data_IF_204940237768
#
_entry.id   IF_204940237768
#
_cell.length_a   1.000
_cell.length_b   1.000
_cell.length_c   1.000
_cell.angle_alpha   90.00
_cell.angle_beta   90.00
_cell.angle_gamma   90.00
#
_symmetry.space_group_name_H-M   'P 1'
#
loop_
_entity.id
_entity.type
_entity.pdbx_description
1 polymer ?
#
# COMPACT_ATOMS: atom_id res chain seq x y z
N UNK A 1 8.32 -49.82 -4.64
CA UNK A 1 9.63 -50.04 -5.35
C UNK A 1 10.05 -48.41 -5.41
N UNK A 2 10.01 -48.10 -4.42
CA UNK A 2 11.37 -48.26 -3.30
C UNK A 2 12.56 -47.34 -4.99
N UNK A 3 12.73 -46.56 -5.10
CA UNK A 3 14.49 -45.73 -4.89
C UNK A 3 14.65 -44.67 -5.38
N UNK A 4 14.83 -43.34 -5.44
CA UNK A 4 15.76 -42.48 -6.06
C UNK A 4 16.42 -41.38 -4.91
N UNK A 5 17.40 -42.46 -4.10
CA UNK A 5 18.33 -42.19 -3.26
C UNK A 5 19.05 -40.91 -4.11
N UNK A 6 19.39 -39.79 -3.38
CA UNK A 6 20.68 -38.69 -3.35
C UNK A 6 21.62 -38.75 -4.12
N UNK A 7 21.33 -37.73 -5.04
CA UNK A 7 22.86 -37.12 -5.60
C UNK A 7 22.77 -35.63 -5.10
N UNK A 8 22.80 -34.79 -3.65
CA UNK A 8 24.90 -35.01 -3.53
C UNK A 8 25.56 -34.38 -4.35
N UNK A 9 25.99 -33.15 -3.85
CA UNK A 9 27.27 -32.08 -3.90
C UNK A 9 26.85 -31.75 -5.45
N UNK A 10 27.47 -30.17 -5.28
CA UNK A 10 27.96 -29.14 -4.20
C UNK A 10 28.63 -28.38 -5.31
N UNK A 11 28.99 -26.81 -5.12
CA UNK A 11 29.74 -25.66 -5.60
C UNK A 11 30.08 -25.04 -7.33
N UNK A 12 30.35 -24.35 -7.21
CA UNK A 12 30.55 -22.66 -6.50
C UNK A 12 30.33 -21.28 -7.27
N UNK A 13 30.52 -20.43 -6.51
CA UNK A 13 30.35 -18.94 -7.00
C UNK A 13 31.07 -18.48 -8.25
N UNK A 14 30.79 -17.55 -8.69
CA UNK A 14 31.01 -16.78 -9.54
C UNK A 14 30.98 -14.99 -9.01
N UNK A 15 31.81 -14.16 -9.20
CA UNK A 15 31.62 -12.57 -8.12
C UNK A 15 31.79 -11.63 -9.46
N UNK A 16 30.81 -10.95 -9.27
CA UNK A 16 31.28 -9.23 -9.58
C UNK A 16 31.53 -9.02 -10.70
N UNK A 17 30.41 -8.39 -11.24
CA UNK A 17 31.16 -7.43 -12.35
C UNK A 17 30.62 -5.43 -11.58
N UNK A 18 31.04 -4.71 -10.54
CA UNK A 18 29.81 -3.37 -10.50
C UNK A 18 30.48 -2.73 -11.62
N UNK A 19 29.45 -2.03 -12.45
CA UNK A 19 30.41 -1.25 -13.67
C UNK A 19 29.54 0.28 -12.92
N UNK A 20 30.51 1.22 -12.60
CA UNK A 20 30.95 2.26 -12.42
C UNK A 20 29.99 3.39 -13.06
N UNK A 21 30.06 4.47 -12.17
CA UNK A 21 29.80 5.69 -13.18
C UNK A 21 30.25 6.17 -13.93
N UNK A 22 29.40 7.19 -14.73
CA UNK A 22 29.48 8.34 -15.97
C UNK A 22 28.02 8.62 -16.07
N UNK A 23 28.17 10.43 -16.30
CA UNK A 23 28.90 11.16 -15.74
C UNK A 23 28.85 12.23 -16.83
N UNK A 24 28.42 12.87 -16.81
CA UNK A 24 27.73 14.42 -18.35
C UNK A 24 26.41 14.33 -18.37
N UNK A 25 25.43 15.88 -18.80
CA UNK A 25 25.83 17.09 -18.29
C UNK A 25 24.86 17.62 -18.42
N UNK A 26 24.72 18.47 -17.21
CA UNK A 26 23.81 19.87 -17.37
C UNK A 26 23.15 20.18 -18.28
N UNK A 27 21.60 19.83 -18.77
CA UNK A 27 21.11 20.68 -19.76
C UNK A 27 19.97 21.34 -18.91
N UNK A 28 20.57 22.48 -18.00
CA UNK A 28 19.78 23.55 -18.40
C UNK A 28 18.29 23.65 -19.40
N UNK A 29 17.49 23.78 -19.44
CA UNK A 29 16.24 23.97 -20.45
C UNK A 29 15.75 25.34 -19.28
N UNK A 30 15.36 25.98 -20.24
CA UNK A 30 15.23 27.61 -19.58
C UNK A 30 13.59 27.76 -18.89
N UNK A 31 13.14 28.11 -17.90
CA UNK A 31 11.85 28.12 -17.52
C UNK A 31 11.33 29.11 -18.37
N UNK A 32 10.03 28.52 -18.94
CA UNK A 32 9.54 29.22 -19.51
C UNK A 32 7.96 30.24 -18.15
N UNK A 33 8.73 31.81 -18.42
CA UNK A 33 7.80 32.22 -17.57
C UNK A 33 6.36 32.61 -17.76
N UNK A 34 5.80 32.24 -16.71
CA UNK A 34 4.17 32.32 -16.84
C UNK A 34 4.19 34.09 -16.03
N UNK A 35 3.69 34.80 -16.90
CA UNK A 35 2.90 36.49 -17.37
C UNK A 35 2.50 36.86 -15.28
N UNK A 36 3.19 37.79 -14.81
CA UNK A 36 2.71 38.45 -13.45
C UNK A 36 1.65 38.78 -14.09
N UNK A 37 0.29 38.42 -13.28
CA UNK A 37 -0.77 38.91 -13.46
C UNK A 37 -1.10 39.92 -11.69
N UNK A 38 -0.27 41.13 -11.42
CA UNK A 38 -1.19 41.46 -10.28
C UNK A 38 -2.64 41.52 -9.93
N UNK A 39 -2.66 41.87 -8.99
CA UNK A 39 -4.05 42.07 -8.35
C UNK A 39 -3.90 42.01 -6.70
N UNK A 40 -3.95 43.55 -6.50
CA UNK A 40 -3.68 44.41 -5.67
C UNK A 40 -4.67 43.82 -4.51
N UNK A 41 -4.82 43.63 -3.01
CA UNK A 41 -5.24 43.69 -2.17
C UNK A 41 -6.83 44.73 -2.34
N UNK A 42 -7.65 44.02 -1.08
CA UNK A 42 -8.00 45.02 0.05
C UNK A 42 -9.03 44.24 0.95
N UNK A 43 -8.97 44.12 2.18
CA UNK A 43 -9.65 43.91 3.28
C UNK A 43 -11.08 43.48 3.24
N UNK A 44 -11.93 42.45 4.36
CA UNK A 44 -11.76 42.27 5.75
C UNK A 44 -12.83 41.77 6.11
N UNK A 45 -12.31 41.21 7.65
CA UNK A 45 -13.19 40.92 8.86
C UNK A 45 -13.79 39.73 9.04
N UNK A 46 -12.78 39.04 9.72
CA UNK A 46 -13.59 37.82 10.55
C UNK A 46 -15.20 37.74 11.49
N UNK A 47 -15.63 36.67 11.78
CA UNK A 47 -15.68 36.74 12.82
C UNK A 47 -15.42 34.95 13.41
N UNK A 48 -14.58 34.89 14.27
CA UNK A 48 -14.91 33.98 15.72
C UNK A 48 -15.94 33.27 15.50
N UNK A 49 -16.79 32.19 15.04
CA UNK A 49 -17.81 31.71 16.19
C UNK A 49 -17.11 30.30 16.55
N UNK A 50 -17.16 30.65 18.07
CA UNK A 50 -16.91 29.59 18.53
C UNK A 50 -18.11 28.79 18.68
N UNK A 51 -18.81 27.43 18.53
CA UNK A 51 -19.39 26.77 19.07
C UNK A 51 -19.02 25.31 18.55
N UNK A 52 -18.92 24.47 20.14
CA UNK A 52 -19.16 23.05 20.09
C UNK A 52 -17.74 22.32 19.83
N UNK A 53 -16.86 22.14 20.58
CA UNK A 53 -16.57 20.83 20.68
C UNK A 53 -17.45 20.31 21.34
N UNK A 54 -18.30 18.95 20.90
CA UNK A 54 -18.98 17.84 20.94
C UNK A 54 -17.87 16.63 21.66
N UNK A 55 -17.67 16.56 22.75
CA UNK A 55 -16.88 15.20 22.71
C UNK A 55 -17.49 14.24 22.27
N UNK A 56 -17.44 13.51 20.95
CA UNK A 56 -17.79 12.34 20.50
C UNK A 56 -16.74 11.32 21.29
N UNK A 57 -17.11 11.00 22.73
CA UNK A 57 -16.54 9.90 23.32
C UNK A 57 -16.42 8.79 21.90
N UNK A 58 -14.71 8.87 22.14
CA UNK A 58 -14.45 7.97 21.59
C UNK A 58 -14.58 6.47 22.34
N UNK A 59 -15.99 5.83 21.74
CA UNK A 59 -15.99 4.29 22.26
C UNK A 59 -14.98 3.74 21.32
N UNK A 60 -13.93 3.71 22.17
CA UNK A 60 -12.65 2.91 21.00
C UNK A 60 -13.51 1.73 21.04
N UNK A 61 -14.33 1.41 20.15
CA UNK A 61 -14.71 0.09 19.54
C UNK A 61 -13.41 -0.57 19.13
N UNK A 62 -12.87 -1.75 20.11
CA UNK A 62 -12.61 -2.46 19.82
C UNK A 62 -12.32 -2.91 18.42
N UNK A 63 -11.30 -2.41 17.43
CA UNK A 63 -11.79 -2.66 16.14
C UNK A 63 -11.01 -4.21 15.49
N UNK A 64 -12.72 -4.49 15.48
CA UNK A 64 -12.88 -6.16 15.00
C UNK A 64 -11.99 -5.98 14.03
N UNK A 65 -10.79 -7.16 14.77
CA UNK A 65 -9.95 -7.77 14.05
C UNK A 65 -9.96 -8.56 13.00
N UNK A 66 -10.12 -8.20 11.57
CA UNK A 66 -10.70 -9.04 10.62
C UNK A 66 -9.85 -10.32 10.40
N UNK A 67 -10.32 -11.05 10.60
CA UNK A 67 -9.67 -12.64 10.10
C UNK A 67 -8.85 -12.50 9.08
N UNK A 68 -7.72 -12.72 8.75
CA UNK A 68 -7.42 -12.87 7.12
C UNK A 68 -7.93 -14.19 6.23
N UNK A 69 -7.96 -14.53 5.41
CA UNK A 69 -8.66 -15.49 4.60
C UNK A 69 -7.46 -16.68 4.38
N UNK A 70 -7.98 -17.96 4.51
CA UNK A 70 -6.50 -19.50 4.59
C UNK A 70 -6.16 -18.97 3.09
N UNK A 71 -5.16 -18.64 2.66
CA UNK A 71 -5.01 -18.40 1.05
C UNK A 71 -3.30 -18.20 1.27
N UNK A 72 -2.74 -18.64 0.06
CA UNK A 72 -1.35 -18.40 -0.46
C UNK A 72 -0.81 -16.95 -0.78
N UNK A 73 -1.76 -16.10 -1.35
CA UNK A 73 -1.78 -14.86 -1.43
C UNK A 73 -3.27 -13.97 -1.08
N UNK A 74 -3.32 -13.11 0.17
CA UNK A 74 -4.25 -12.55 0.32
C UNK A 74 -4.52 -10.98 -0.09
N UNK A 75 -5.39 -10.39 -0.62
CA UNK A 75 -5.70 -8.87 -1.21
C UNK A 75 -6.79 -8.73 -0.53
N UNK A 76 -6.67 -7.00 -0.17
CA UNK A 76 -7.77 -6.36 0.81
C UNK A 76 -8.40 -5.32 0.08
N UNK A 77 -9.60 -5.60 -0.40
CA UNK A 77 -10.28 -4.50 -1.47
C UNK A 77 -11.43 -4.26 -0.38
N UNK A 78 -12.16 -3.22 -1.40
CA UNK A 78 -13.69 -2.80 -0.63
C UNK A 78 -14.80 -3.36 -2.09
N UNK A 79 -15.91 -3.13 -1.49
CA UNK A 79 -16.87 -3.66 -2.47
C UNK A 79 -17.20 -3.59 -3.92
N UNK A 80 -16.37 -2.39 -3.91
CA UNK A 80 -16.26 -1.80 -5.64
C UNK A 80 -15.46 -2.51 -6.30
N UNK A 81 -14.15 -2.92 -5.83
CA UNK A 81 -13.04 -3.67 -6.80
C UNK A 81 -12.79 -5.25 -5.95
N UNK A 82 -13.29 -5.73 -4.59
CA UNK A 82 -13.27 -7.09 -4.65
C UNK A 82 -13.60 -7.51 -6.07
N UNK A 83 -15.18 -7.28 -6.49
CA UNK A 83 -15.44 -7.99 -7.89
C UNK A 83 -14.90 -7.83 -8.90
N UNK A 84 -13.94 -6.95 -8.94
CA UNK A 84 -13.24 -6.63 -10.17
C UNK A 84 -12.31 -7.39 -10.15
N UNK A 85 -11.24 -7.89 -9.35
CA UNK A 85 -10.00 -8.74 -8.93
C UNK A 85 -10.56 -9.89 -8.54
N UNK A 86 -11.49 -10.28 -8.21
CA UNK A 86 -11.66 -11.49 -7.54
C UNK A 86 -11.37 -12.98 -9.69
N UNK A 87 -12.37 -12.27 -10.48
CA UNK A 87 -11.14 -13.07 -11.52
C UNK A 87 -10.19 -13.11 -12.01
N UNK A 88 -9.31 -11.72 -11.72
CA UNK A 88 -7.85 -11.87 -12.00
C UNK A 88 -7.15 -12.49 -11.26
N UNK A 89 -7.85 -12.59 -9.51
CA UNK A 89 -6.60 -13.68 -8.62
C UNK A 89 -7.30 -14.86 -9.26
N UNK A 90 -8.04 -15.33 -9.34
CA UNK A 90 -8.77 -16.78 -10.06
C UNK A 90 -7.46 -17.05 -11.60
N UNK A 91 -7.52 -16.02 -12.52
CA UNK A 91 -6.98 -16.42 -13.49
C UNK A 91 -5.05 -16.50 -12.60
N UNK A 92 -4.86 -15.02 -11.51
CA UNK A 92 -3.32 -15.20 -11.51
C UNK A 92 -3.12 -16.66 -10.78
N UNK A 93 -3.83 -17.15 -9.70
CA UNK A 93 -3.98 -18.33 -8.95
C UNK A 93 -3.50 -19.64 -10.10
N UNK A 94 -4.30 -19.97 -10.77
CA UNK A 94 -4.18 -21.27 -11.85
C UNK A 94 -2.95 -20.88 -12.80
N UNK A 95 -2.68 -19.64 -12.96
CA UNK A 95 -1.38 -19.68 -13.43
C UNK A 95 -0.03 -19.86 -12.78
N UNK A 96 0.23 -19.69 -12.30
CA UNK A 96 1.07 -19.81 -10.96
C UNK A 96 0.82 -20.82 -10.24
N UNK A 97 0.31 -21.60 -10.07
CA UNK A 97 -0.59 -23.06 -8.90
C UNK A 97 -0.26 -22.54 -7.86
N UNK A 98 -0.97 -21.18 -6.73
CA UNK A 98 -1.15 -21.05 -5.89
C UNK A 98 -3.00 -20.39 -5.36
N UNK A 99 -3.59 -20.47 -4.15
CA UNK A 99 -4.44 -20.23 -3.89
C UNK A 99 -4.25 -18.42 -3.19
N UNK A 100 -5.04 -17.59 -4.38
CA UNK A 100 -5.28 -16.05 -4.21
C UNK A 100 -6.88 -16.12 -3.84
N UNK A 101 -7.04 -15.52 -2.23
CA UNK A 101 -7.94 -14.92 -1.92
C UNK A 101 -8.20 -13.21 -2.02
N UNK A 102 -9.35 -12.93 -2.96
CA UNK A 102 -9.78 -11.44 -2.40
C UNK A 102 -10.88 -11.20 -1.71
N UNK A 103 -10.66 -10.78 -0.32
CA UNK A 103 -11.15 -10.66 0.65
C UNK A 103 -11.91 -9.16 1.22
N UNK A 104 -13.35 -8.75 0.86
CA UNK A 104 -14.02 -7.42 1.31
C UNK A 104 -13.56 -6.90 2.43
N UNK A 105 -13.06 -6.08 2.71
CA UNK A 105 -12.80 -5.22 3.77
C UNK A 105 -13.04 -4.22 3.56
N UNK A 106 -14.40 -2.93 4.78
CA UNK A 106 -14.99 -1.74 4.81
C UNK A 106 -13.79 -0.54 4.41
N UNK A 107 -13.47 0.12 3.12
CA UNK A 107 -12.51 0.91 3.03
C UNK A 107 -12.09 1.97 3.71
N UNK A 108 -12.85 2.67 4.33
CA UNK A 108 -12.64 3.72 6.09
C UNK A 108 -11.71 2.23 6.85
N UNK A 109 -11.73 0.84 7.11
CA UNK A 109 -11.33 0.23 8.27
C UNK A 109 -10.10 -0.55 7.72
N UNK A 110 -9.72 -0.73 5.81
CA UNK A 110 -8.55 -1.10 5.69
C UNK A 110 -6.93 -0.51 6.14
N UNK A 111 -6.92 0.90 5.93
CA UNK A 111 -5.85 1.37 6.55
C UNK A 111 -5.47 1.45 8.40
N UNK A 112 -6.37 1.30 9.09
CA UNK A 112 -6.31 1.09 10.73
C UNK A 112 -6.22 -0.25 10.27
N UNK A 113 -6.68 -1.20 10.14
CA UNK A 113 -6.52 -2.61 10.72
C UNK A 113 -5.27 -3.25 9.64
N UNK A 114 -4.76 -2.54 8.26
CA UNK A 114 -3.31 -2.44 8.08
C UNK A 114 -2.32 -2.37 9.26
N UNK A 115 -2.43 -1.28 9.53
CA UNK A 115 -1.58 -0.53 10.53
C UNK A 115 -1.69 -1.66 11.93
N UNK A 116 -2.09 -2.28 12.29
CA UNK A 116 -2.30 -3.21 13.48
C UNK A 116 -2.05 -4.82 12.81
N UNK A 117 -2.30 -5.22 12.37
CA UNK A 117 -2.24 -6.57 11.67
C UNK A 117 -1.11 -6.57 10.74
N UNK A 118 -0.72 -5.77 10.07
CA UNK A 118 0.21 -5.91 9.22
C UNK A 118 1.58 -6.31 10.17
N UNK A 119 2.10 -5.33 11.16
CA UNK A 119 2.88 -5.73 11.50
C UNK A 119 2.93 -7.16 12.48
N UNK A 120 1.86 -7.70 12.70
CA UNK A 120 1.16 -8.37 13.57
C UNK A 120 1.63 -10.17 13.19
N UNK A 121 1.89 -9.95 11.35
CA UNK A 121 1.36 -10.78 10.27
C UNK A 121 -0.02 -11.61 10.13
N UNK A 122 -0.89 -10.65 10.51
CA UNK A 122 -2.26 -11.17 10.38
C UNK A 122 -2.81 -9.95 8.94
N UNK A 123 -2.34 -9.19 8.88
CA UNK A 123 -2.45 -8.29 7.82
C UNK A 123 -2.89 -9.08 6.03
N UNK A 124 -3.23 -8.54 4.99
CA UNK A 124 -2.89 -9.13 3.66
C UNK A 124 -1.46 -9.19 3.02
N UNK A 125 -1.59 -9.69 2.09
CA UNK A 125 -0.08 -9.20 1.33
C UNK A 125 -0.57 -8.14 0.18
N UNK A 126 -1.85 -7.80 -0.56
CA UNK A 126 -1.89 -7.10 -0.86
C UNK A 126 -3.57 -5.87 -0.51
N UNK A 127 -3.05 -5.08 -0.34
CA UNK A 127 -4.54 -3.89 -0.04
C UNK A 127 -4.52 -2.85 -1.19
N UNK A 128 -5.90 -2.59 -1.21
CA UNK A 128 -6.69 -1.22 -1.95
C UNK A 128 -6.67 -0.19 -0.83
N UNK A 129 -5.96 1.18 -1.26
CA UNK A 129 -6.17 2.29 -0.22
C UNK A 129 -6.21 3.51 -1.08
N UNK A 130 -5.82 5.23 -0.27
CA UNK A 130 -5.63 5.87 -0.48
C UNK A 130 -4.16 5.83 -0.85
N UNK A 131 -3.62 7.28 -1.66
CA UNK A 131 -2.40 7.20 -1.73
C UNK A 131 -1.91 8.03 -0.19
N UNK A 132 -2.66 9.05 0.00
CA UNK A 132 -2.21 9.43 1.28
C UNK A 132 -1.96 8.97 2.62
N UNK A 133 -2.21 7.35 2.63
CA UNK A 133 -2.06 6.80 3.68
C UNK A 133 -0.22 6.58 3.53
N UNK A 134 0.11 6.48 2.57
CA UNK A 134 1.92 6.12 1.83
C UNK A 134 2.87 6.75 3.17
N UNK A 135 2.45 7.76 3.70
CA UNK A 135 3.38 8.65 4.22
C UNK A 135 3.54 7.52 5.66
N UNK A 136 2.24 7.61 6.78
CA UNK A 136 2.19 6.98 7.44
C UNK A 136 2.35 5.65 7.63
N UNK A 137 2.01 4.66 6.34
CA UNK A 137 2.04 3.66 6.45
C UNK A 137 3.91 2.83 6.30
N UNK A 138 4.61 3.46 5.52
CA UNK A 138 5.87 3.52 5.10
C UNK A 138 6.92 3.89 6.84
N UNK A 139 5.90 5.43 7.40
CA UNK A 139 6.86 5.54 8.40
C UNK A 139 6.67 4.27 10.16
N UNK A 140 5.62 3.36 9.56
CA UNK A 140 5.19 2.49 10.61
C UNK A 140 5.90 1.22 10.46
N UNK A 141 6.08 0.96 8.96
CA UNK A 141 6.59 -0.65 8.11
C UNK A 141 5.70 -1.47 8.56
#
# INVERSE_FOLDING_TARGET
>A
MTSWRKMLTVLPAAALVLTACGGGDDTTDEPEEPTTEETTEEEAEEPVEEETEEEAAEEEGEEDAIARADADLVIWADDTRAPILEPLAEEFGAAEGITVAVQEVPFDQIRDLVSVQGPAGQGPDVFIGAHDWLGELAENG
#
